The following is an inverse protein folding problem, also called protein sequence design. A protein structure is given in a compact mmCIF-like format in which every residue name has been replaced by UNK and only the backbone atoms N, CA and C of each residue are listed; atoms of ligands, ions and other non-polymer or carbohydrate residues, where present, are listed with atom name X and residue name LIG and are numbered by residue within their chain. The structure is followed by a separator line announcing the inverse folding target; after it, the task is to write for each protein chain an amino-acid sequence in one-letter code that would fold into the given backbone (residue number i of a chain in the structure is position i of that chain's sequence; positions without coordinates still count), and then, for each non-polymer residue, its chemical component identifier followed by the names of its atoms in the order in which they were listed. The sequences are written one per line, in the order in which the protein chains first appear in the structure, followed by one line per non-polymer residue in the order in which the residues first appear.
data_IF_991551677754
#
_entry.id   IF_991551677754
#
_cell.length_a   1.000
_cell.length_b   1.000
_cell.length_c   1.000
_cell.angle_alpha   90.00
_cell.angle_beta   90.00
_cell.angle_gamma   90.00
#
_symmetry.space_group_name_H-M   'P 1'
#
loop_
_entity.id
_entity.type
_entity.pdbx_description
1 polymer ?
#
# COMPACT_ATOMS: atom_id res chain seq x y z
N UNK A 1 -18.28 5.67 -28.72
CA UNK A 1 -17.72 5.95 -27.47
C UNK A 1 -17.25 6.72 -27.21
N UNK A 2 -17.54 7.63 -26.02
CA UNK A 2 -16.62 9.11 -25.47
C UNK A 2 -15.27 8.53 -24.49
N UNK A 3 -14.32 9.32 -25.30
CA UNK A 3 -13.01 9.08 -24.53
C UNK A 3 -12.68 9.87 -23.04
N UNK A 4 -13.03 8.58 -22.42
CA UNK A 4 -12.50 8.46 -20.80
C UNK A 4 -11.13 8.55 -20.61
N UNK A 5 -10.25 9.67 -21.61
CA UNK A 5 -9.02 9.87 -20.79
C UNK A 5 -9.27 10.06 -19.44
N UNK A 6 -8.16 9.34 -18.51
CA UNK A 6 -8.42 9.32 -17.27
C UNK A 6 -7.62 11.05 -17.11
N UNK A 7 -8.66 11.74 -16.53
CA UNK A 7 -8.22 13.48 -16.66
C UNK A 7 -6.92 13.32 -15.26
N UNK A 8 -5.70 13.78 -15.16
CA UNK A 8 -5.06 14.01 -14.31
C UNK A 8 -5.55 14.73 -13.41
N UNK A 9 -5.27 14.32 -11.78
CA UNK A 9 -5.95 15.25 -10.86
C UNK A 9 -4.84 16.26 -10.40
N UNK A 10 -5.17 17.62 -10.53
CA UNK A 10 -3.75 18.27 -10.01
C UNK A 10 -2.83 18.15 -8.75
N UNK A 11 -1.44 18.11 -8.61
CA UNK A 11 -0.83 18.04 -7.78
C UNK A 11 -1.30 18.51 -6.25
N UNK A 12 -2.00 19.91 -6.73
CA UNK A 12 -2.67 20.16 -5.66
C UNK A 12 -3.90 19.89 -4.84
N UNK A 13 -4.28 19.21 -5.59
CA UNK A 13 -5.43 18.33 -5.16
C UNK A 13 -5.63 16.99 -4.66
N UNK A 14 -4.51 16.35 -4.44
CA UNK A 14 -3.91 15.06 -4.13
C UNK A 14 -3.88 15.16 -2.67
N UNK A 15 -3.98 13.76 -2.02
CA UNK A 15 -4.59 13.33 -0.63
C UNK A 15 -3.18 12.81 -0.58
N UNK A 16 -2.89 12.60 1.28
CA UNK A 16 -1.97 11.68 1.34
C UNK A 16 -2.20 10.63 1.40
N UNK A 17 -3.49 10.27 1.00
CA UNK A 17 -3.56 8.97 0.05
C UNK A 17 -3.35 8.43 -1.19
N UNK A 18 -3.09 9.53 -1.71
CA UNK A 18 -2.71 9.29 -3.12
C UNK A 18 -1.11 8.78 -3.04
N UNK A 19 -0.74 6.94 -3.93
CA UNK A 19 0.20 6.87 -4.00
C UNK A 19 1.29 8.24 -3.70
N UNK A 20 2.04 8.79 -5.20
CA UNK A 20 2.64 9.52 -5.13
C UNK A 20 2.63 10.30 -4.33
N UNK A 21 2.05 11.46 -3.86
CA UNK A 21 2.12 12.02 -2.56
C UNK A 21 2.67 11.52 -1.14
N UNK A 22 2.05 10.07 -1.05
CA UNK A 22 2.13 9.10 -0.23
C UNK A 22 3.61 8.88 0.20
N UNK A 23 4.60 8.60 -1.03
CA UNK A 23 5.69 8.04 -1.16
C UNK A 23 6.75 9.01 -1.08
N UNK A 24 6.33 9.98 -1.84
CA UNK A 24 7.27 11.47 -1.48
C UNK A 24 6.97 12.24 -0.29
N UNK A 25 6.24 12.07 0.60
CA UNK A 25 6.12 12.77 1.99
C UNK A 25 7.01 11.53 2.88
N UNK A 26 6.37 10.41 2.52
CA UNK A 26 7.65 9.56 3.50
C UNK A 26 9.06 9.66 3.27
N UNK A 27 9.52 10.08 2.30
CA UNK A 27 11.00 10.06 1.64
C UNK A 27 11.51 10.95 2.98
N UNK A 28 10.90 11.94 3.45
CA UNK A 28 11.31 13.00 4.66
C UNK A 28 11.50 11.56 6.07
N UNK A 29 12.96 11.39 6.48
CA UNK A 29 12.98 10.30 7.58
C UNK A 29 11.88 11.29 8.45
N UNK A 30 12.21 12.34 8.84
CA UNK A 30 11.45 13.03 10.50
C UNK A 30 9.92 13.18 10.27
N UNK A 31 9.41 13.03 8.90
CA UNK A 31 7.92 13.35 8.32
C UNK A 31 7.44 11.92 9.02
N UNK A 32 8.40 10.88 8.09
CA UNK A 32 8.59 9.49 7.89
C UNK A 32 7.86 9.25 9.34
N UNK A 33 8.86 9.43 10.55
CA UNK A 33 9.02 9.08 12.00
C UNK A 33 7.57 9.74 12.69
N UNK A 34 7.05 10.84 12.71
CA UNK A 34 6.01 11.41 12.72
C UNK A 34 4.98 10.81 12.67
N UNK A 35 4.33 10.24 11.14
CA UNK A 35 3.27 9.78 10.94
C UNK A 35 3.32 7.89 11.60
N UNK A 36 4.73 7.89 11.81
CA UNK A 36 4.53 6.17 12.47
C UNK A 36 4.82 6.70 14.05
N UNK A 37 4.98 7.77 14.59
CA UNK A 37 4.25 7.54 16.21
C UNK A 37 3.00 8.36 16.24
N UNK A 38 2.51 9.11 15.69
CA UNK A 38 0.88 8.92 15.39
C UNK A 38 -0.11 7.86 15.14
N UNK A 39 0.96 7.09 14.80
CA UNK A 39 -0.38 5.66 14.01
C UNK A 39 0.29 4.59 15.23
N UNK A 40 1.55 4.69 15.97
CA UNK A 40 1.74 3.10 17.17
C UNK A 40 1.21 4.44 18.22
N UNK A 41 1.07 5.08 18.72
CA UNK A 41 0.64 6.30 19.48
C UNK A 41 1.91 6.16 20.56
N UNK A 42 3.01 5.85 20.43
CA UNK A 42 4.62 6.64 21.02
C UNK A 42 5.46 6.64 20.12
N UNK A 43 6.21 7.40 21.08
CA UNK A 43 7.52 7.44 20.31
C UNK A 43 8.49 6.26 19.68
N UNK A 44 9.07 6.49 19.19
CA UNK A 44 9.89 5.70 18.22
C UNK A 44 11.57 6.24 18.17
N UNK A 45 12.02 4.91 17.96
CA UNK A 45 14.29 5.60 17.92
C UNK A 45 14.27 6.14 16.41
N UNK A 46 15.14 6.70 16.19
CA UNK A 46 15.18 7.57 14.95
C UNK A 46 15.74 6.70 13.47
N UNK A 47 14.63 6.64 12.64
CA UNK A 47 14.97 5.78 11.58
C UNK A 47 16.59 6.25 10.68
N UNK A 48 16.87 4.83 10.77
CA UNK A 48 18.31 4.79 10.10
C UNK A 48 18.32 4.12 8.33
N UNK A 49 16.94 3.92 8.19
CA UNK A 49 16.58 3.83 6.44
C UNK A 49 15.04 3.62 6.68
N UNK A 50 14.99 4.84 5.28
CA UNK A 50 13.97 4.62 4.62
C UNK A 50 14.07 4.83 3.23
N UNK A 51 13.06 3.88 2.94
CA UNK A 51 12.95 3.65 1.02
C UNK A 51 11.77 3.33 1.04
N UNK A 52 11.58 4.44 -0.34
CA UNK A 52 10.06 3.80 -0.83
C UNK A 52 10.31 3.00 -2.43
N UNK A 53 9.23 2.48 -2.11
CA UNK A 53 9.08 1.84 -3.43
C UNK A 53 9.90 0.24 -3.66
N UNK A 54 10.08 0.00 -2.61
CA UNK A 54 11.31 -1.27 -2.41
C UNK A 54 11.04 -2.27 -3.04
N UNK A 55 11.27 -2.99 -3.98
CA UNK A 55 11.36 -4.40 -4.65
C UNK A 55 11.82 -5.61 -4.04
N UNK A 56 11.08 -6.29 -3.19
CA UNK A 56 11.62 -7.41 -2.69
C UNK A 56 11.40 -8.86 -3.17
N UNK A 57 12.29 -9.19 -3.77
CA UNK A 57 12.12 -11.07 -4.96
C UNK A 57 12.81 -11.88 -4.24
N UNK A 58 12.47 -12.89 -3.62
CA UNK A 58 13.31 -13.84 -2.91
C UNK A 58 13.77 -15.05 -4.32
N UNK A 59 13.67 -14.58 -5.60
CA UNK A 59 13.74 -15.59 -6.92
C UNK A 59 13.02 -15.10 -8.32
N UNK A 60 13.99 -14.63 -8.64
CA UNK A 60 13.18 -14.16 -10.70
C UNK A 60 12.45 -14.94 -10.50
N UNK A 61 11.89 -16.63 -10.01
CA UNK A 61 10.30 -17.13 -10.78
C UNK A 61 9.38 -16.90 -9.74
N UNK A 62 9.63 -16.29 -8.90
CA UNK A 62 8.51 -15.77 -7.82
C UNK A 62 8.22 -14.48 -7.95
N UNK A 63 6.96 -14.58 -7.85
CA UNK A 63 6.01 -13.12 -7.88
C UNK A 63 6.55 -11.86 -6.75
N UNK A 64 7.78 -10.99 -7.67
CA UNK A 64 7.61 -9.80 -6.62
C UNK A 64 6.76 -8.86 -5.94
N UNK A 65 6.98 -8.21 -5.23
CA UNK A 65 6.08 -7.28 -4.48
C UNK A 65 7.30 -6.01 -4.70
N UNK A 66 6.38 -4.44 -4.49
CA UNK A 66 6.94 -3.27 -4.39
C UNK A 66 5.94 -2.67 -2.98
N UNK A 67 6.66 -2.74 -2.08
CA UNK A 67 6.48 -1.89 -0.89
C UNK A 67 6.56 -0.33 -1.29
N UNK A 68 5.45 -0.13 -0.73
CA UNK A 68 5.32 1.65 -1.17
C UNK A 68 6.46 2.25 -0.43
N UNK A 69 6.28 2.12 1.18
CA UNK A 69 7.35 2.69 2.32
C UNK A 69 7.78 1.48 2.86
N UNK A 70 8.77 1.31 3.13
CA UNK A 70 9.94 0.48 4.33
C UNK A 70 10.63 1.72 4.89
N UNK A 71 10.55 1.35 5.86
CA UNK A 71 11.92 1.61 7.49
C UNK A 71 12.65 1.16 8.61
N UNK A 72 13.59 1.34 8.62
CA UNK A 72 14.34 0.49 10.08
C UNK A 72 14.79 1.36 10.95
N UNK A 73 14.17 1.38 12.34
CA UNK A 73 14.56 2.07 13.47
C UNK A 73 16.39 1.97 14.13
N UNK A 74 17.00 2.67 14.64
CA UNK A 74 18.01 2.61 15.59
C UNK A 74 17.88 1.31 16.63
N UNK A 75 16.67 0.67 17.07
CA UNK A 75 16.06 -0.37 17.80
C UNK A 75 16.28 -1.58 16.73
N UNK A 76 16.27 -1.63 15.68
CA UNK A 76 15.77 -2.39 14.37
C UNK A 76 14.32 -3.20 14.42
N UNK A 77 13.65 -2.14 14.42
CA UNK A 77 12.23 -2.29 14.25
C UNK A 77 11.86 -2.14 13.25
N UNK A 78 10.89 -2.84 12.46
CA UNK A 78 10.98 -2.63 10.92
C UNK A 78 9.20 -2.17 10.47
N UNK A 79 8.98 -1.08 9.72
CA UNK A 79 7.95 -0.87 9.22
C UNK A 79 7.60 -0.81 7.78
N UNK A 80 6.49 -1.30 7.23
CA UNK A 80 6.11 -1.17 6.16
C UNK A 80 4.80 -0.50 5.89
N UNK A 81 4.92 0.40 5.42
CA UNK A 81 3.61 1.68 5.11
C UNK A 81 3.16 1.40 4.01
N UNK A 82 1.86 1.03 3.90
CA UNK A 82 1.05 0.97 2.73
C UNK A 82 -0.17 2.50 2.65
N UNK A 83 -0.65 3.36 1.64
CA UNK A 83 -1.26 3.77 1.06
C UNK A 83 -2.68 3.09 -0.09
N UNK A 84 -3.55 2.35 0.52
CA UNK A 84 -4.40 1.62 -0.36
C UNK A 84 -5.89 2.52 -0.48
N UNK A 85 -5.85 3.47 -1.41
CA UNK A 85 -6.71 3.99 -1.49
C UNK A 85 -8.10 3.40 -2.37
N UNK A 86 -8.18 2.37 -3.36
CA UNK A 86 -8.82 1.47 -4.19
C UNK A 86 -9.06 0.17 -3.42
N UNK A 87 -10.46 -0.14 -3.08
CA UNK A 87 -11.06 -1.15 -2.33
C UNK A 87 -10.26 -2.09 -2.41
N UNK A 88 -9.94 -3.36 -1.85
CA UNK A 88 -9.13 -5.03 -1.95
C UNK A 88 -9.66 -5.93 -1.75
N UNK A 89 -10.55 -6.79 -2.17
CA UNK A 89 -10.62 -7.85 -0.86
C UNK A 89 -9.26 -8.84 -0.69
N UNK A 90 -8.66 -8.67 -1.52
CA UNK A 90 -6.81 -9.31 -0.62
C UNK A 90 -6.34 -9.06 -0.16
N UNK A 91 -6.71 -7.68 0.85
CA UNK A 91 -5.25 -7.04 1.60
C UNK A 91 -5.17 -7.98 2.55
N UNK A 92 -6.33 -8.52 3.22
CA UNK A 92 -5.50 -9.54 4.51
C UNK A 92 -4.68 -10.57 3.92
N UNK A 93 -4.84 -11.30 3.16
CA UNK A 93 -3.70 -12.37 2.09
C UNK A 93 -2.48 -11.36 2.02
N UNK A 94 -2.62 -10.16 1.26
CA UNK A 94 -1.30 -9.47 0.32
C UNK A 94 -0.61 -8.98 1.78
N UNK A 95 -1.04 -9.08 3.01
CA UNK A 95 -0.37 -8.39 4.16
C UNK A 95 0.64 -9.37 4.73
N UNK A 96 0.19 -10.57 4.58
CA UNK A 96 0.77 -11.74 4.86
C UNK A 96 1.59 -12.11 3.81
N UNK A 97 1.70 -12.20 2.63
CA UNK A 97 2.47 -12.34 1.90
C UNK A 97 3.92 -11.22 1.84
N UNK A 98 3.51 -10.23 2.21
CA UNK A 98 4.60 -9.41 2.20
C UNK A 98 5.39 -8.98 3.61
N UNK A 99 4.50 -10.36 4.77
CA UNK A 99 5.69 -10.69 6.20
C UNK A 99 6.41 -11.29 5.59
N UNK A 100 5.60 -12.07 5.05
CA UNK A 100 6.80 -13.35 4.31
C UNK A 100 8.28 -12.86 3.38
N UNK A 101 8.19 -12.06 2.20
CA UNK A 101 8.88 -11.34 1.61
C UNK A 101 9.67 -10.47 2.13
N UNK A 102 9.15 -10.01 3.17
CA UNK A 102 10.02 -8.84 4.35
C UNK A 102 11.38 -9.93 5.47
N UNK A 103 10.48 -10.94 6.22
CA UNK A 103 11.12 -11.59 6.49
C UNK A 103 12.67 -12.63 5.83
N UNK A 104 12.20 -13.11 4.71
CA UNK A 104 13.03 -13.78 4.19
C UNK A 104 13.79 -12.72 3.18
N UNK A 105 13.88 -11.50 3.19
CA UNK A 105 14.99 -10.53 2.84
C UNK A 105 16.06 -10.24 4.14
N UNK A 106 15.43 -10.55 4.99
CA UNK A 106 16.18 -9.67 6.11
C UNK A 106 17.32 -10.37 7.31
N UNK A 107 16.90 -12.14 6.78
CA UNK A 107 17.84 -12.99 6.88
C UNK A 107 18.92 -13.54 5.75
N UNK A 108 19.98 -13.54 6.55
CA UNK A 108 21.25 -13.54 5.07
C UNK A 108 21.58 -15.35 5.18
N UNK A 109 21.25 -15.66 3.47
CA UNK A 109 21.88 -17.24 3.36
C UNK A 109 22.52 -18.03 4.22
N UNK A 110 22.04 -18.77 4.95
CA UNK A 110 22.47 -19.56 5.85
C UNK A 110 22.48 -19.38 7.39
N UNK A 111 21.99 -17.94 7.49
CA UNK A 111 21.58 -18.44 9.07
C UNK A 111 20.67 -19.29 9.61
N UNK A 112 21.17 -19.56 10.86
CA UNK A 112 20.33 -20.50 11.57
C UNK A 112 19.59 -20.20 12.85
N UNK A 113 19.81 -19.11 12.75
CA UNK A 113 19.14 -18.39 14.28
C UNK A 113 17.85 -17.51 13.54
N UNK A 114 16.20 -17.90 14.04
CA UNK A 114 15.88 -17.13 13.13
C UNK A 114 15.34 -16.12 14.58
N UNK A 115 15.61 -16.28 15.72
CA UNK A 115 15.77 -14.76 16.68
C UNK A 115 16.31 -13.66 16.24
N UNK A 116 17.26 -13.85 14.94
CA UNK A 116 17.46 -12.46 14.32
C UNK A 116 16.60 -12.11 13.63
N UNK A 117 15.22 -12.63 13.33
CA UNK A 117 14.40 -11.97 12.44
C UNK A 117 13.98 -10.58 13.77
N UNK A 118 13.74 -9.22 13.01
CA UNK A 118 12.93 -8.21 13.39
C UNK A 118 12.17 -8.24 13.81
N UNK A 119 11.63 -7.47 15.08
CA UNK A 119 10.03 -7.36 14.96
C UNK A 119 9.87 -6.39 13.64
N UNK A 120 8.78 -6.44 13.35
CA UNK A 120 7.98 -5.64 12.12
C UNK A 120 6.33 -5.46 12.12
N UNK A 121 6.40 -4.07 11.47
CA UNK A 121 4.67 -3.68 11.30
C UNK A 121 4.45 -3.77 10.04
N UNK A 122 3.51 -4.37 9.48
CA UNK A 122 2.82 -4.09 8.29
C UNK A 122 1.48 -3.13 8.17
N UNK A 123 1.75 -1.93 8.08
CA UNK A 123 0.78 -0.76 8.40
C UNK A 123 -0.08 -0.37 6.65
N UNK A 124 -1.19 -0.44 6.76
CA UNK A 124 -2.30 -0.04 5.30
C UNK A 124 -2.90 0.57 5.74
N UNK A 125 -3.26 1.96 5.15
CA UNK A 125 -4.24 3.15 5.68
C UNK A 125 -4.67 2.95 4.24
N UNK A 126 -6.26 3.10 4.61
CA UNK A 126 -7.35 2.66 3.88
C UNK A 126 -8.97 4.23 3.87
N UNK A 127 -8.97 4.40 2.90
CA UNK A 127 -10.21 5.18 3.06
C UNK A 127 -11.37 5.01 3.35
N UNK A 128 -11.87 3.36 3.29
CA UNK A 128 -12.48 2.18 3.94
C UNK A 128 -12.09 1.47 4.78
N UNK A 129 -13.49 0.88 5.34
CA UNK A 129 -13.48 -0.31 6.74
C UNK A 129 -13.29 -1.54 5.97
N UNK A 130 -12.01 -2.53 6.06
CA UNK A 130 -11.55 -3.21 5.99
C UNK A 130 -12.48 -4.95 6.38
N UNK A 131 -12.50 -4.70 7.52
CA UNK A 131 -13.60 -5.50 8.59
C UNK A 131 -14.79 -4.74 9.09
N UNK A 132 -15.44 -4.24 8.62
CA UNK A 132 -17.14 -4.09 8.55
C UNK A 132 -17.44 -3.39 10.22
N UNK A 133 -16.46 -3.00 11.27
CA UNK A 133 -16.73 -2.89 12.37
C UNK A 133 -16.51 -1.43 12.80
N UNK A 134 -16.16 -0.52 11.74
CA UNK A 134 -16.53 0.61 12.39
C UNK A 134 -15.55 1.56 13.26
N UNK A 135 -14.15 0.99 13.37
CA UNK A 135 -12.88 0.97 14.06
C UNK A 135 -12.09 2.07 12.81
N UNK A 136 -11.12 2.89 13.80
CA UNK A 136 -10.10 3.50 12.99
C UNK A 136 -8.64 2.58 12.83
N UNK A 137 -8.58 1.70 13.74
CA UNK A 137 -7.43 0.97 13.85
C UNK A 137 -7.82 -0.55 14.38
N UNK A 138 -7.38 -1.60 13.42
CA UNK A 138 -7.27 -2.74 13.47
C UNK A 138 -6.58 -3.57 13.64
N UNK A 139 -5.51 -4.47 14.99
CA UNK A 139 -4.54 -4.59 14.66
C UNK A 139 -4.42 -5.98 15.37
N UNK A 140 -3.62 -6.55 14.51
CA UNK A 140 -3.67 -7.98 14.48
C UNK A 140 -2.23 -8.44 14.87
N UNK A 141 -2.37 -9.72 15.69
CA UNK A 141 -1.21 -10.47 16.28
C UNK A 141 -1.52 -12.00 16.32
N UNK A 142 -0.70 -12.96 16.37
CA UNK A 142 -1.05 -14.50 16.33
C UNK A 142 -1.63 -14.27 17.63
N UNK A 143 -2.42 -15.53 18.20
CA UNK A 143 -2.59 -15.81 19.39
C UNK A 143 -2.97 -17.21 19.62
N UNK A 144 -3.05 -18.13 20.41
CA UNK A 144 -3.26 -18.98 20.81
C UNK A 144 -4.85 -19.26 21.03
N UNK A 145 -5.39 -20.24 20.38
CA UNK A 145 -6.95 -20.15 20.38
C UNK A 145 -7.44 -20.87 21.50
N UNK A 146 -6.71 -21.91 22.80
CA UNK A 146 -6.73 -22.11 23.52
C UNK A 146 -7.05 -21.22 25.02
N UNK A 147 -6.05 -20.22 24.66
CA UNK A 147 -5.89 -19.41 25.78
C UNK A 147 -5.55 -18.08 24.89
N UNK A 148 -6.77 -16.99 24.91
CA UNK A 148 -6.63 -15.87 23.69
C UNK A 148 -6.04 -14.82 24.60
N UNK A 149 -5.33 -15.01 25.77
CA UNK A 149 -4.26 -13.75 26.71
C UNK A 149 -2.72 -14.13 26.41
N UNK A 150 -2.72 -15.48 25.61
CA UNK A 150 -1.24 -15.93 24.84
C UNK A 150 -1.24 -15.67 23.86
N UNK A 151 -0.40 -14.28 23.35
CA UNK A 151 0.23 -13.73 22.45
C UNK A 151 1.33 -15.03 21.91
N UNK A 152 1.50 -15.31 20.48
CA UNK A 152 2.51 -15.39 19.96
C UNK A 152 3.73 -14.48 20.03
N UNK A 153 4.78 -14.97 20.83
CA UNK A 153 5.73 -13.75 20.78
C UNK A 153 7.07 -14.10 19.13
N UNK A 154 6.02 -14.01 17.81
CA UNK A 154 6.91 -14.00 16.75
C UNK A 154 7.25 -12.67 16.11
N UNK A 155 7.07 -11.35 17.17
CA UNK A 155 7.57 -10.13 17.01
C UNK A 155 7.12 -9.26 15.46
N UNK A 156 5.80 -10.37 14.68
CA UNK A 156 4.63 -9.82 13.69
C UNK A 156 3.74 -8.85 13.72
N UNK A 157 3.58 -7.36 13.63
CA UNK A 157 2.35 -7.13 13.89
C UNK A 157 1.96 -6.36 12.69
N UNK A 158 0.51 -6.51 12.31
CA UNK A 158 -0.41 -6.14 11.26
C UNK A 158 -1.22 -4.86 11.61
N UNK A 159 -1.32 -3.47 11.21
CA UNK A 159 -2.23 -2.86 11.49
C UNK A 159 -3.23 -2.43 10.27
N UNK A 160 -4.12 -1.95 9.96
CA UNK A 160 -4.98 -1.64 9.37
C UNK A 160 -6.03 -0.85 9.88
N UNK A 161 -5.54 0.47 9.29
CA UNK A 161 -5.91 1.88 9.33
C UNK A 161 -7.26 2.62 8.58
N UNK A 162 -8.37 3.08 8.77
CA UNK A 162 -9.54 3.41 8.63
C UNK A 162 -9.68 4.60 8.74
N UNK A 163 -9.49 5.24 7.60
CA UNK A 163 -9.63 6.91 7.99
C UNK A 163 -11.70 7.31 8.51
N UNK A 164 -12.23 6.30 8.55
CA UNK A 164 -13.62 6.57 8.62
C UNK A 164 -14.02 5.93 9.74
N UNK A 165 -12.97 5.48 10.99
CA UNK A 165 -13.53 4.80 11.73
C UNK A 165 -14.55 5.88 12.43
N UNK A 166 -15.11 5.33 14.02
CA UNK A 166 -16.16 6.31 14.08
C UNK A 166 -16.13 5.82 15.89
N UNK A 167 -15.04 4.91 16.36
CA UNK A 167 -14.45 4.59 17.75
C UNK A 167 -13.30 5.76 18.01
N UNK A 168 -13.53 7.06 18.30
CA UNK A 168 -12.42 8.00 18.14
C UNK A 168 -11.76 7.61 19.78
N UNK A 169 -12.83 7.70 21.11
CA UNK A 169 -12.10 7.75 22.23
C UNK A 169 -11.38 6.18 22.51
N UNK A 170 -11.66 5.23 21.80
CA UNK A 170 -10.88 4.12 21.83
C UNK A 170 -9.47 3.96 21.13
N UNK A 171 -9.72 4.51 20.04
CA UNK A 171 -8.58 4.73 18.55
C UNK A 171 -7.79 6.11 19.46
N UNK A 172 -8.14 7.03 20.36
CA UNK A 172 -7.08 8.17 20.61
C UNK A 172 -7.31 9.44 19.67
N UNK A 173 -7.23 10.59 19.96
CA UNK A 173 -7.92 11.71 19.39
C UNK A 173 -6.83 12.04 18.15
N UNK A 174 -5.62 11.61 18.71
CA UNK A 174 -4.41 12.21 17.59
C UNK A 174 -4.20 11.31 16.35
N UNK A 175 -4.48 10.14 16.44
CA UNK A 175 -4.80 8.69 15.49
C UNK A 175 -5.59 9.65 14.49
N UNK A 176 -7.15 9.34 14.91
CA UNK A 176 -8.46 9.83 14.34
C UNK A 176 -8.28 11.55 13.32
N UNK A 177 -7.54 12.29 14.12
CA UNK A 177 -7.54 13.25 13.59
C UNK A 177 -6.45 13.20 12.47
N UNK A 178 -5.87 12.56 12.62
CA UNK A 178 -4.29 12.47 11.47
C UNK A 178 -4.87 11.77 10.41
N UNK A 179 -6.15 10.50 10.79
CA UNK A 179 -7.03 9.90 9.80
C UNK A 179 -7.56 10.51 8.83
N UNK A 180 -7.84 11.41 9.93
CA UNK A 180 -9.11 12.31 9.07
C UNK A 180 -8.57 13.38 8.50
N UNK A 181 -7.40 13.94 8.59
CA UNK A 181 -6.33 14.62 8.13
C UNK A 181 -5.83 14.07 6.76
N UNK A 182 -5.04 12.82 6.76
CA UNK A 182 -4.86 11.87 5.96
C UNK A 182 -5.71 11.96 4.64
N UNK A 183 -7.22 11.74 5.00
CA UNK A 183 -8.37 11.57 3.31
C UNK A 183 -8.54 13.04 3.08
N UNK A 184 -8.35 14.45 3.62
CA UNK A 184 -8.52 15.48 2.93
C UNK A 184 -7.39 16.40 2.51
N UNK A 185 -6.39 16.20 3.33
CA UNK A 185 -4.31 16.73 3.36
C UNK A 185 -4.97 18.58 2.79
N UNK A 186 -5.89 18.91 3.68
CA UNK A 186 -6.32 20.67 3.34
C UNK A 186 -6.04 21.37 4.70
N UNK A 187 -5.92 22.81 3.84
CA UNK A 187 -5.26 23.40 4.87
C UNK A 187 -6.48 23.47 6.46
N UNK A 188 -7.80 23.24 6.44
CA UNK A 188 -8.82 23.41 7.15
C UNK A 188 -9.08 22.57 8.20
N UNK A 189 -8.69 21.11 7.20
CA UNK A 189 -8.42 19.78 8.24
C UNK A 189 -7.51 19.69 9.07
N UNK A 190 -5.71 20.31 8.77
CA UNK A 190 -4.85 20.79 9.43
C UNK A 190 -5.14 21.72 10.41
N UNK A 191 -5.68 23.10 10.20
CA UNK A 191 -5.58 23.66 11.21
C UNK A 191 -6.54 23.23 12.08
N UNK A 192 -7.86 22.93 12.05
CA UNK A 192 -8.78 22.02 13.06
C UNK A 192 -8.54 20.90 13.67
N UNK A 193 -7.35 20.09 13.63
CA UNK A 193 -6.48 19.12 14.04
C UNK A 193 -6.14 19.39 15.62
N UNK A 194 -5.50 21.10 15.48
CA UNK A 194 -4.80 21.59 17.01
C UNK A 194 -3.88 20.60 17.67
N UNK A 195 -2.78 19.89 16.70
CA UNK A 195 -2.16 19.15 16.98
C UNK A 195 -0.50 19.39 15.79
N UNK A 196 0.31 19.80 16.73
CA UNK A 196 1.66 20.15 16.33
C UNK A 196 2.17 19.10 14.90
N UNK A 197 2.27 17.73 15.82
CA UNK A 197 2.90 16.59 14.69
C UNK A 197 2.24 17.26 12.96
N UNK A 198 0.69 16.78 13.35
CA UNK A 198 0.16 17.24 12.04
C UNK A 198 0.12 18.62 10.87
N UNK A 199 0.14 19.29 11.94
CA UNK A 199 0.70 20.83 11.65
C UNK A 199 2.25 20.84 10.51
N UNK A 200 2.76 20.29 11.22
CA UNK A 200 4.47 19.91 10.42
C UNK A 200 4.25 18.64 9.65
N UNK A 201 3.45 17.69 9.35
CA UNK A 201 3.29 16.99 8.44
C UNK A 201 2.54 17.74 7.23
N UNK A 202 1.54 19.02 7.62
CA UNK A 202 0.73 19.21 6.46
C UNK A 202 1.65 20.64 5.82
N UNK A 203 3.00 21.51 6.56
CA UNK A 203 3.74 22.56 6.50
C UNK A 203 4.67 21.31 5.29
N UNK A 204 5.11 20.58 5.66
CA UNK A 204 6.02 19.91 4.55
C UNK A 204 5.25 19.40 3.37
N UNK A 205 4.07 18.79 3.45
CA UNK A 205 3.23 18.44 2.01
C UNK A 205 2.93 19.69 1.44
N UNK A 206 2.57 20.84 1.96
CA UNK A 206 2.48 22.25 1.14
C UNK A 206 3.74 22.52 0.59
N UNK A 207 5.13 22.68 0.97
CA UNK A 207 6.40 22.89 0.12
C UNK A 207 6.73 21.98 -0.35
N UNK A 208 6.27 20.63 -0.53
CA UNK A 208 6.00 19.58 -1.94
C UNK A 208 5.50 20.10 -2.93
N UNK A 209 3.86 20.29 -2.43
CA UNK A 209 2.84 20.59 -3.31
C UNK A 209 3.02 22.28 -4.06
N UNK A 210 4.03 22.82 -3.48
CA UNK A 210 4.33 24.08 -4.08
C UNK A 210 5.93 24.30 -5.49
N UNK A 211 6.70 23.35 -5.03
CA UNK A 211 7.47 23.12 -5.52
C UNK A 211 7.92 22.28 -7.19
N UNK A 212 8.26 23.42 -7.97
CA UNK A 212 8.37 23.02 -9.61
C UNK A 212 8.94 22.07 -9.96
N UNK A 213 10.22 21.12 -9.36
CA UNK A 213 10.62 19.88 -9.52
C UNK A 213 9.44 18.92 -9.06
N UNK A 214 8.60 18.75 -7.85
CA UNK A 214 7.60 18.01 -7.01
C UNK A 214 6.74 17.84 -8.96
N UNK A 215 6.37 19.08 -9.32
CA UNK A 215 5.41 19.40 -10.35
C UNK A 215 5.53 18.53 -11.33
N UNK A 216 7.27 18.57 -11.97
CA UNK A 216 7.85 17.84 -13.17
C UNK A 216 7.95 15.96 -12.94
N UNK A 217 8.39 16.25 -11.47
CA UNK A 217 8.27 15.02 -11.07
C UNK A 217 6.77 13.68 -11.14
N UNK A 218 6.01 14.65 -10.51
CA UNK A 218 4.39 14.24 -10.82
C UNK A 218 4.22 13.94 -11.83
N UNK A 219 4.08 14.89 -13.60
CA UNK A 219 3.89 14.70 -14.86
C UNK A 219 4.62 13.58 -15.10
N UNK A 220 5.76 13.39 -14.70
CA UNK A 220 6.72 12.06 -15.42
C UNK A 220 5.73 10.57 -14.96
N UNK A 221 5.54 10.64 -13.75
CA UNK A 221 5.26 9.33 -13.05
C UNK A 221 3.37 9.37 -13.65
N UNK A 222 2.84 10.09 -14.13
CA UNK A 222 1.35 10.72 -14.33
C UNK A 222 1.82 9.41 -16.12
N UNK A 223 2.59 10.16 -16.94
CA UNK A 223 2.97 9.94 -18.22
C UNK A 223 3.29 8.19 -18.29
N UNK A 224 3.98 7.95 -17.28
CA UNK A 224 4.40 6.62 -17.18
C UNK A 224 3.61 5.78 -16.97
N UNK A 225 2.33 6.12 -15.92
CA UNK A 225 1.61 5.26 -15.60
C UNK A 225 0.31 5.33 -16.96
N UNK A 226 0.24 6.11 -17.86
CA UNK A 226 -1.05 6.30 -18.67
C UNK A 226 -0.37 5.44 -19.87
N UNK A 227 1.15 5.49 -20.04
CA UNK A 227 1.49 4.46 -20.57
C UNK A 227 1.46 3.07 -20.40
N UNK A 228 1.93 2.54 -19.20
CA UNK A 228 1.32 0.86 -18.86
C UNK A 228 0.34 0.87 -19.20
N UNK A 229 -0.78 2.28 -18.71
CA UNK A 229 -2.11 1.29 -19.01
C UNK A 229 -2.59 1.44 -20.71
N UNK A 230 -2.14 2.01 -21.29
CA UNK A 230 -2.47 1.87 -22.42
C UNK A 230 -1.92 0.67 -23.45
N UNK A 231 -0.44 0.07 -23.13
CA UNK A 231 0.06 -0.92 -23.25
C UNK A 231 -0.38 -2.48 -22.70
N UNK A 232 -1.35 -2.02 -21.76
CA UNK A 232 -1.78 -2.77 -21.17
C UNK A 232 -3.18 -2.92 -21.76
N UNK A 233 -3.88 -2.06 -22.23
CA UNK A 233 -5.21 -2.11 -22.63
C UNK A 233 -5.10 -2.64 -24.14
N UNK A 234 -3.66 -2.75 -24.94
CA UNK A 234 -3.15 -3.07 -26.62
C UNK A 234 -3.03 -4.49 -26.55
N UNK A 235 -2.47 -4.74 -25.46
CA UNK A 235 -2.50 -6.56 -24.63
C UNK A 235 -3.60 -6.62 -24.72
N UNK A 236 -4.19 -6.50 -24.07
CA UNK A 236 -5.80 -7.25 -23.71
C UNK A 236 -6.73 -7.19 -25.01
N UNK A 237 -6.38 -6.11 -25.87
CA UNK A 237 -7.27 -5.84 -27.53
C UNK A 237 -6.90 -7.06 -28.20
N UNK A 238 -5.49 -7.55 -28.41
CA UNK A 238 -4.81 -8.57 -29.26
C UNK A 238 -5.43 -10.01 -28.25
N UNK A 239 -5.17 -10.16 -27.20
CA UNK A 239 -5.39 -11.19 -26.72
C UNK A 239 -7.12 -11.42 -27.27
N UNK A 240 -7.86 -10.67 -26.90
CA UNK A 240 -9.36 -10.85 -26.98
C UNK A 240 -9.38 -11.01 -28.54
N UNK A 241 -8.86 -10.46 -29.53
CA UNK A 241 -8.67 -10.76 -30.82
C UNK A 241 -8.37 -12.09 -31.07
N UNK A 242 -7.02 -12.69 -30.53
CA UNK A 242 -6.57 -13.91 -30.60
C UNK A 242 -7.60 -14.94 -30.13
N UNK A 243 -8.09 -15.00 -29.27
CA UNK A 243 -9.23 -16.14 -28.63
C UNK A 243 -10.19 -15.99 -29.28
N UNK A 244 -10.82 -14.97 -29.89
CA UNK A 244 -11.82 -15.19 -30.73
C UNK A 244 -11.85 -15.62 -32.40
N UNK A 245 -10.55 -15.36 -32.62
CA UNK A 245 -10.06 -15.75 -33.84
C UNK A 245 -9.85 -17.57 -33.68
N UNK A 246 -9.24 -17.95 -33.02
CA UNK A 246 -8.84 -19.46 -32.46
C UNK A 246 -10.49 -20.15 -32.23
N UNK A 247 -11.40 -19.54 -31.51
CA UNK A 247 -12.64 -19.84 -31.05
C UNK A 247 -13.64 -20.07 -32.56
N UNK A 248 -13.44 -19.25 -33.21
CA UNK A 248 -13.80 -19.14 -34.67
C UNK A 248 -12.95 -20.50 -35.37
N UNK A 249 -11.94 -21.21 -35.24
CA UNK A 249 -11.65 -21.61 -35.97
C UNK A 249 -11.62 -23.07 -35.72
N UNK A 250 -12.54 -22.91 -34.51
CA UNK A 250 -13.31 -24.36 -33.87
C UNK A 250 -12.16 -24.94 -32.50
N UNK A 251 -10.84 -24.26 -32.11
CA UNK A 251 -10.76 -25.03 -31.40
C UNK A 251 -11.17 -24.86 -30.01
N UNK A 252 -11.13 -25.55 -28.97
CA UNK A 252 -11.58 -25.87 -27.89
C UNK A 252 -10.91 -24.88 -26.38
N UNK A 253 -11.63 -25.02 -25.76
CA UNK A 253 -11.33 -23.83 -24.56
C UNK A 253 -9.63 -24.31 -24.13
N UNK A 254 -9.43 -25.51 -23.56
CA UNK A 254 -8.12 -26.05 -23.25
C UNK A 254 -7.00 -25.74 -24.52
N UNK A 255 -7.06 -25.80 -25.62
CA UNK A 255 -6.25 -25.70 -26.79
C UNK A 255 -6.35 -23.98 -26.64
N UNK A 256 -7.19 -22.92 -26.35
CA UNK A 256 -7.32 -21.92 -26.77
C UNK A 256 -6.46 -21.37 -25.24
N UNK A 257 -6.19 -22.31 -24.11
CA UNK A 257 -5.66 -21.58 -22.75
C UNK A 257 -4.15 -21.63 -23.78
N UNK A 258 -3.82 -22.46 -23.85
CA UNK A 258 -2.16 -23.06 -23.86
C UNK A 258 -1.87 -22.46 -25.03
N UNK A 259 -2.65 -22.06 -25.95
CA UNK A 259 -2.08 -21.08 -27.24
C UNK A 259 -2.05 -19.59 -26.96
N UNK A 260 -3.06 -19.34 -25.91
CA UNK A 260 -2.89 -17.67 -25.21
C UNK A 260 -1.99 -17.48 -24.21
N UNK A 261 -1.89 -18.78 -23.37
CA UNK A 261 -1.47 -18.60 -22.00
C UNK A 261 -1.80 -17.83 -20.74
N UNK A 262 -2.89 -18.60 -20.74
CA UNK A 262 -4.13 -17.75 -19.87
C UNK A 262 -5.22 -19.26 -18.96
N UNK A 263 -5.64 -18.94 -18.24
CA UNK A 263 -6.16 -19.88 -17.43
C UNK A 263 -7.99 -20.01 -18.86
N UNK A 264 -8.14 -21.28 -18.34
CA UNK A 264 -9.61 -21.89 -19.22
C UNK A 264 -10.58 -21.01 -18.42
N UNK A 265 -10.57 -20.18 -17.52
CA UNK A 265 -11.30 -19.47 -17.04
C UNK A 265 -11.27 -17.93 -17.64
N UNK A 266 -10.40 -17.44 -17.91
CA UNK A 266 -10.24 -16.48 -18.57
C UNK A 266 -10.62 -16.28 -20.48
N UNK A 267 -10.73 -17.96 -20.80
CA UNK A 267 -10.94 -18.00 -21.91
C UNK A 267 -12.28 -18.04 -22.33
N UNK A 268 -13.51 -18.55 -20.99
CA UNK A 268 -14.60 -18.73 -20.77
C UNK A 268 -15.18 -16.91 -20.36
N UNK A 269 -14.53 -16.77 -19.73
CA UNK A 269 -14.77 -14.85 -19.67
C UNK A 269 -14.55 -14.12 -21.01
N UNK A 270 -13.86 -14.11 -21.96
CA UNK A 270 -13.47 -13.63 -23.50
C UNK A 270 -14.51 -13.98 -24.11
N UNK A 271 -15.14 -15.11 -24.32
CA UNK A 271 -16.11 -16.07 -25.09
C UNK A 271 -17.58 -15.28 -24.58
N UNK A 272 -17.82 -15.15 -23.37
CA UNK A 272 -19.28 -14.76 -22.91
C UNK A 272 -19.17 -13.56 -22.81
N UNK A 273 -18.35 -12.31 -23.11
CA UNK A 273 -18.55 -11.24 -23.01
C UNK A 273 -19.53 -10.33 -24.92
#
# INVERSE_FOLDING_TARGET
MTDKKSKMVPLSELTLLDRFLFDEVMENEQIHQLILEIILGKDIALLTRAETEKELRTSPLLRSIRMDVFSMDEEGFIYNTEAQKQPRPDLPKRSRYYQGLLDSSLLEPGSVHFNLLNDSFIIIITPYDVFGLGKYRYTFRARCDENTSCILPDGATRIFLNTKGTNREEAGEELAQFLEYAEKTDDISALNSNNEKILRIHEHIRMLKSSEEMGVKYMQAWEEKLQVLEEGLEKGIQLTKKVLKLSAEGRTESEISELCDISPEQVRRILDA
#
